data_IF_213822397172
#
_entry.id   IF_213822397172
#
_cell.length_a   1.000
_cell.length_b   1.000
_cell.length_c   1.000
_cell.angle_alpha   90.00
_cell.angle_beta   90.00
_cell.angle_gamma   90.00
#
_symmetry.space_group_name_H-M   'P 1'
#
loop_
_entity.id
_entity.type
_entity.pdbx_description
1 polymer ?
#
# COMPACT_ATOMS: atom_id res chain seq x y z
N UNK A 1 13.79 15.09 0.92
CA UNK A 1 11.82 14.57 0.71
C UNK A 1 12.55 13.01 0.12
N UNK A 2 12.32 12.08 1.17
CA UNK A 2 12.67 10.66 0.32
C UNK A 2 11.42 10.63 0.04
N UNK A 3 11.03 10.00 -1.14
CA UNK A 3 9.52 9.11 -1.70
C UNK A 3 9.89 8.12 -1.34
N UNK A 4 8.88 7.78 -0.10
CA UNK A 4 8.29 6.59 0.12
C UNK A 4 7.85 5.75 -0.61
N UNK A 5 8.76 4.97 -1.59
CA UNK A 5 8.05 3.87 -2.41
C UNK A 5 7.13 3.03 -2.16
N UNK A 6 6.18 2.23 -3.06
CA UNK A 6 5.46 1.48 -2.97
C UNK A 6 5.31 0.50 -1.82
N UNK A 7 6.64 -0.02 -1.44
CA UNK A 7 6.93 -0.64 -0.68
C UNK A 7 7.21 -0.61 0.85
N UNK A 8 7.59 0.29 0.81
CA UNK A 8 8.11 1.06 2.48
C UNK A 8 6.95 1.44 2.99
N UNK A 9 5.30 1.61 2.02
CA UNK A 9 4.21 2.28 2.24
C UNK A 9 3.40 0.93 2.77
N UNK A 10 3.35 -0.29 2.10
CA UNK A 10 2.98 -1.79 2.50
C UNK A 10 3.77 -1.91 3.80
N UNK A 11 5.26 -2.48 3.74
CA UNK A 11 5.60 -2.31 5.02
C UNK A 11 5.01 -1.66 6.33
N UNK A 12 5.01 -0.33 6.12
CA UNK A 12 5.00 0.67 7.54
C UNK A 12 3.31 0.56 7.37
N UNK A 13 2.51 0.02 6.86
CA UNK A 13 0.76 -0.29 6.81
C UNK A 13 0.63 -1.53 7.31
N UNK A 14 1.71 -2.39 6.78
CA UNK A 14 1.89 -3.75 7.60
C UNK A 14 1.99 -3.99 9.25
N UNK A 15 2.60 -3.19 9.38
CA UNK A 15 3.26 -2.59 10.79
C UNK A 15 2.17 -1.48 11.94
N UNK A 16 1.38 -1.18 11.24
CA UNK A 16 0.36 -0.36 11.65
C UNK A 16 -1.10 -1.26 12.16
N UNK A 17 -1.43 -0.13 13.27
CA UNK A 17 -2.29 -0.67 13.95
C UNK A 17 -4.19 -0.61 12.70
N UNK A 18 -3.60 -0.13 11.83
CA UNK A 18 -4.94 -0.32 10.78
C UNK A 18 -5.63 -1.40 10.43
N UNK A 19 -6.43 -2.09 10.64
CA UNK A 19 -7.25 -3.45 10.29
C UNK A 19 -8.54 -2.98 8.62
N UNK A 20 -8.49 -3.87 8.44
CA UNK A 20 -9.14 -4.22 7.04
C UNK A 20 -10.56 -4.02 7.19
N UNK A 21 -11.01 -4.85 8.01
CA UNK A 21 -12.76 -4.64 8.56
C UNK A 21 -12.95 -2.88 9.44
N UNK A 22 -12.17 -2.04 9.18
CA UNK A 22 -12.19 -0.90 9.63
C UNK A 22 -13.02 -0.44 8.79
N UNK A 23 -12.56 -0.83 7.13
CA UNK A 23 -13.29 0.02 5.99
C UNK A 23 -12.33 1.03 5.44
N UNK A 24 -11.31 1.28 5.57
CA UNK A 24 -10.21 2.71 5.74
C UNK A 24 -10.52 3.78 4.53
N UNK A 25 -10.30 4.84 4.48
CA UNK A 25 -10.19 5.37 3.39
C UNK A 25 -9.12 5.57 3.13
N UNK A 26 -8.95 6.33 1.63
CA UNK A 26 -7.28 6.67 1.11
C UNK A 26 -6.35 7.57 2.27
N UNK A 27 -7.44 8.34 2.84
CA UNK A 27 -6.93 9.25 3.88
C UNK A 27 -6.41 8.58 4.96
N UNK A 28 -6.99 7.81 5.66
CA UNK A 28 -6.65 7.06 6.72
C UNK A 28 -5.54 6.27 6.90
N UNK A 29 -4.97 4.98 5.70
CA UNK A 29 -4.24 4.76 5.31
C UNK A 29 -3.05 5.53 5.10
N UNK A 30 -3.56 6.87 4.13
CA UNK A 30 -2.48 7.66 4.04
C UNK A 30 -1.47 8.35 5.49
N UNK A 31 -2.96 8.41 6.40
CA UNK A 31 -2.50 8.60 7.86
C UNK A 31 -1.73 7.61 9.25
N UNK A 32 -1.91 6.65 8.62
CA UNK A 32 -1.81 5.28 9.09
C UNK A 32 -0.10 4.96 8.84
N UNK A 33 0.42 4.89 7.38
CA UNK A 33 1.68 5.36 7.29
C UNK A 33 2.55 6.19 7.46
N UNK A 34 2.14 7.43 7.51
CA UNK A 34 2.63 8.70 8.02
C UNK A 34 3.41 8.20 9.37
N UNK A 35 2.19 7.92 10.13
CA UNK A 35 1.98 7.76 11.79
C UNK A 35 3.44 6.77 12.14
N UNK A 36 2.66 5.26 11.20
CA UNK A 36 3.64 4.61 12.08
C UNK A 36 5.03 4.39 11.75
N UNK A 37 5.61 5.15 9.92
CA UNK A 37 6.73 5.68 9.86
C UNK A 37 7.34 6.85 10.85
N UNK A 38 6.70 7.78 11.24
CA UNK A 38 7.09 8.30 12.56
C UNK A 38 7.28 7.61 13.44
N UNK A 39 6.46 6.98 13.69
CA UNK A 39 6.85 5.87 15.53
C UNK A 39 7.50 4.82 15.36
N UNK A 40 7.82 4.58 14.44
CA UNK A 40 8.57 2.82 14.58
C UNK A 40 9.88 3.47 13.75
N UNK A 41 9.91 4.53 12.69
CA UNK A 41 10.98 4.01 11.40
C UNK A 41 10.76 2.48 10.69
N UNK A 42 11.41 2.82 9.27
CA UNK A 42 11.61 1.63 8.44
C UNK A 42 12.43 0.68 8.90
N UNK A 43 13.18 0.62 9.51
CA UNK A 43 13.82 -0.56 10.07
C UNK A 43 12.98 -1.69 10.88
N UNK A 44 12.25 -0.78 11.82
CA UNK A 44 11.37 -1.79 12.37
C UNK A 44 10.49 -2.25 12.13
N UNK A 45 9.71 -1.25 11.08
CA UNK A 45 8.28 -1.69 10.21
C UNK A 45 8.71 -3.52 9.61
N UNK A 46 9.91 -2.81 8.87
CA UNK A 46 10.34 -4.45 8.21
C UNK A 46 10.78 -5.26 8.96
N UNK A 47 11.34 -5.38 10.27
CA UNK A 47 11.46 -6.68 11.32
C UNK A 47 10.54 -6.96 11.92
N UNK A 48 9.65 -5.92 12.36
CA UNK A 48 8.12 -6.77 12.92
C UNK A 48 7.41 -7.62 11.28
N UNK A 49 7.44 -6.81 10.29
CA UNK A 49 6.65 -7.87 9.11
C UNK A 49 7.36 -9.17 9.15
N UNK A 50 9.06 -8.88 9.39
CA UNK A 50 9.48 -10.27 9.03
C UNK A 50 9.47 -11.14 10.57
N UNK A 51 9.31 -10.52 11.23
CA UNK A 51 8.73 -11.40 12.54
C UNK A 51 7.46 -11.52 12.73
N UNK A 52 6.43 -11.46 11.98
CA UNK A 52 4.86 -11.65 11.73
C UNK A 52 4.94 -13.08 10.59
N UNK A 53 6.00 -12.90 9.58
CA UNK A 53 6.09 -13.53 8.99
C UNK A 53 6.61 -15.14 9.59
N UNK A 54 7.49 -14.91 10.08
CA UNK A 54 8.21 -16.30 11.35
C UNK A 54 7.50 -16.80 11.87
N UNK A 55 6.20 -16.13 12.64
CA UNK A 55 5.09 -16.76 13.63
C UNK A 55 3.95 -16.86 13.29
N UNK A 56 3.46 -15.97 12.24
CA UNK A 56 2.16 -16.44 11.85
C UNK A 56 2.24 -16.68 10.03
N UNK A 57 2.46 -17.25 9.24
CA UNK A 57 2.82 -16.61 7.78
C UNK A 57 1.87 -16.59 7.21
N UNK A 58 0.57 -17.29 7.23
CA UNK A 58 -0.36 -17.21 6.75
C UNK A 58 -1.14 -16.05 6.89
N UNK A 59 -1.57 -15.43 8.12
CA UNK A 59 -1.67 -14.22 8.40
C UNK A 59 -1.01 -13.21 7.85
N UNK A 60 0.72 -13.32 8.01
CA UNK A 60 0.57 -12.19 7.39
C UNK A 60 1.20 -12.25 6.21
N UNK A 61 0.62 -13.00 5.62
CA UNK A 61 0.74 -13.21 3.82
C UNK A 61 -0.70 -12.12 3.75
N UNK A 62 -2.07 -12.37 4.11
CA UNK A 62 -3.22 -12.34 4.35
C UNK A 62 -3.72 -10.39 4.43
N UNK A 63 -2.32 -10.35 5.88
CA UNK A 63 -3.13 -8.65 5.99
C UNK A 63 -1.68 -7.98 5.24
N UNK A 64 -0.43 -8.62 4.48
CA UNK A 64 0.33 -8.33 3.17
C UNK A 64 -0.13 -7.61 1.91
N UNK A 65 -1.19 -8.86 1.69
CA UNK A 65 -1.71 -8.75 0.58
C UNK A 65 -2.96 -7.49 0.75
N UNK A 66 -3.77 -7.28 1.61
CA UNK A 66 -4.47 -6.22 1.93
C UNK A 66 -3.61 -4.74 1.53
N UNK A 67 -2.37 -5.18 2.40
CA UNK A 67 -1.72 -3.73 2.49
C UNK A 67 -1.61 -3.14 1.20
N UNK A 68 -1.25 -4.11 0.53
CA UNK A 68 -0.76 -3.69 -0.84
C UNK A 68 -2.07 -2.94 -1.83
N UNK A 69 -3.05 -3.44 -2.13
CA UNK A 69 -4.14 -3.03 -2.48
C UNK A 69 -4.50 -1.94 -1.58
N UNK A 70 -4.55 -1.46 -0.29
CA UNK A 70 -4.84 -0.64 0.22
C UNK A 70 -3.91 0.78 -0.08
N UNK A 71 -2.67 0.56 -0.52
CA UNK A 71 -1.39 1.53 -0.74
C UNK A 71 -1.85 1.92 -1.71
N UNK A 72 -2.24 0.96 -2.80
CA UNK A 72 -2.38 0.99 -3.94
C UNK A 72 -3.16 1.72 -4.46
N UNK A 73 -4.53 1.93 -3.65
CA UNK A 73 -5.64 2.72 -4.28
C UNK A 73 -5.52 4.20 -3.15
N UNK A 74 -4.63 3.88 -2.19
CA UNK A 74 -4.65 5.72 -1.09
C UNK A 74 -3.53 6.48 -2.03
N UNK A 75 -2.38 5.80 -2.70
CA UNK A 75 -1.49 6.14 -3.60
C UNK A 75 -1.56 5.90 -5.30
N UNK A 76 -2.27 6.11 -5.54
CA UNK A 76 -2.48 6.19 -7.38
C UNK A 76 -1.30 6.73 -8.07
N UNK A 77 -0.94 5.46 -8.57
CA UNK A 77 0.47 6.45 -9.59
C UNK A 77 0.08 7.23 -10.40
N UNK A 78 1.12 7.95 -11.02
CA UNK A 78 0.90 8.88 -12.08
C UNK A 78 0.28 7.76 -13.44
N UNK A 79 -1.32 8.51 -13.62
CA UNK A 79 -2.03 8.24 -14.32
C UNK A 79 -1.29 8.42 -15.98
N UNK A 80 -0.77 7.46 -16.65
CA UNK A 80 -0.43 7.53 -17.53
C UNK A 80 -2.04 7.44 -19.07
N UNK A 81 -2.60 8.65 -19.18
CA UNK A 81 -3.68 8.90 -20.06
C UNK A 81 -3.48 7.41 -21.09
N UNK A 82 -4.44 6.85 -21.17
CA UNK A 82 -4.40 5.76 -21.98
C UNK A 82 -4.35 6.43 -23.19
N UNK A 83 -3.45 6.09 -24.67
CA UNK A 83 -3.38 6.72 -26.34
C UNK A 83 -4.94 6.44 -26.44
N UNK A 84 -5.77 7.53 -26.55
CA UNK A 84 -6.83 8.11 -27.25
C UNK A 84 -6.84 7.98 -28.85
N UNK A 85 -6.97 6.23 -28.89
CA UNK A 85 -6.79 5.63 -30.03
C UNK A 85 -7.89 5.64 -30.88
N UNK A 86 -8.21 7.05 -31.59
CA UNK A 86 -9.41 7.11 -31.91
C UNK A 86 -9.92 5.85 -33.32
N UNK A 87 -10.45 4.93 -33.07
CA UNK A 87 -10.99 4.06 -33.97
C UNK A 87 -11.85 4.39 -35.13
N UNK A 88 -11.63 5.48 -36.18
CA UNK A 88 -12.39 5.91 -37.01
C UNK A 88 -12.01 4.89 -38.18
N UNK A 89 -13.06 3.83 -37.54
CA UNK A 89 -13.59 3.05 -39.03
C UNK A 89 -14.30 3.48 -39.61
N UNK A 90 -14.18 4.15 -40.55
CA UNK A 90 -14.83 4.25 -42.43
C UNK A 90 -14.85 3.67 -43.04
N UNK A 91 -15.97 2.49 -42.97
CA UNK A 91 -16.18 1.52 -44.38
C UNK A 91 -15.96 2.49 -45.43
N UNK A 92 -15.57 1.80 -46.92
CA UNK A 92 -16.13 2.35 -48.04
C UNK A 92 -17.17 1.77 -48.48
#
# INVERSE_FOLDING_TARGET
MYQLDLARRCEALFASDLQHSQHPDPTDVRAAVTRTISRLGQPACVARMAQEFGDHPEAAAARMRWARTAVESAYPGPRVPAPRGRLTRTPC
#
